data_IF_469129629629
#
_entry.id   IF_469129629629
#
_cell.length_a   1.000
_cell.length_b   1.000
_cell.length_c   1.000
_cell.angle_alpha   90.00
_cell.angle_beta   90.00
_cell.angle_gamma   90.00
#
_symmetry.space_group_name_H-M   'P 1'
#
loop_
_entity.id
_entity.type
_entity.pdbx_description
1 polymer ?
#
# COMPACT_ATOMS: atom_id res chain seq x y z
N UNK A 1 -19.96 7.84 14.09
CA UNK A 1 -19.08 7.03 12.97
C UNK A 1 -18.81 5.74 13.80
N UNK A 2 -19.20 4.34 12.62
CA UNK A 2 -18.91 3.36 12.74
C UNK A 2 -17.03 3.08 12.12
N UNK A 3 -16.63 2.96 13.08
CA UNK A 3 -14.89 2.45 12.85
C UNK A 3 -14.59 0.97 11.78
N UNK A 4 -14.76 1.36 10.37
CA UNK A 4 -14.81 0.63 9.95
C UNK A 4 -13.44 -0.81 10.02
N UNK A 5 -12.13 -0.45 10.52
CA UNK A 5 -11.18 -1.04 10.25
C UNK A 5 -11.20 -1.68 11.97
N UNK A 6 -10.35 -3.12 11.84
CA UNK A 6 -10.10 -3.67 12.76
C UNK A 6 -9.08 -2.73 13.88
N UNK A 7 -8.62 -3.50 15.07
CA UNK A 7 -7.82 -3.04 15.69
C UNK A 7 -8.40 -1.92 17.02
N UNK A 8 -9.59 -1.95 16.97
CA UNK A 8 -10.51 -1.15 17.93
C UNK A 8 -10.53 -1.61 19.41
N UNK A 9 -9.16 -1.69 20.16
CA UNK A 9 -9.97 -2.29 21.22
C UNK A 9 -9.92 -1.50 22.72
N UNK A 10 -9.94 -0.75 22.12
CA UNK A 10 -10.88 0.92 23.34
C UNK A 10 -12.47 0.50 23.83
N UNK A 11 -12.83 0.69 25.35
CA UNK A 11 -13.98 1.16 25.23
C UNK A 11 -14.46 2.36 25.03
N UNK A 12 -15.52 2.74 25.78
CA UNK A 12 -16.10 4.34 25.30
C UNK A 12 -15.64 5.08 26.56
N UNK A 13 -14.87 4.93 27.24
CA UNK A 13 -14.03 5.87 27.69
C UNK A 13 -12.04 5.60 27.42
N UNK A 14 -11.57 5.31 26.19
CA UNK A 14 -10.44 5.07 25.62
C UNK A 14 -9.68 4.01 26.76
N UNK A 15 -10.14 2.81 27.25
CA UNK A 15 -9.36 2.32 28.05
C UNK A 15 -9.46 1.00 27.71
N UNK A 16 -8.42 0.21 27.20
CA UNK A 16 -7.61 -0.64 26.83
C UNK A 16 -8.62 -1.90 27.35
N UNK A 17 -9.31 -2.79 26.13
CA UNK A 17 -9.96 -3.72 27.02
C UNK A 17 -9.12 -4.84 26.88
N UNK A 18 -9.37 -6.13 27.66
CA UNK A 18 -8.52 -7.31 27.78
C UNK A 18 -9.33 -8.37 26.94
N UNK A 19 -9.55 -8.18 25.30
CA UNK A 19 -9.64 -9.17 24.54
C UNK A 19 -8.27 -9.74 24.25
N UNK A 20 -8.28 -10.51 23.38
CA UNK A 20 -7.81 -11.21 22.22
C UNK A 20 -8.15 -10.59 20.90
N UNK A 21 -7.72 -9.96 20.38
CA UNK A 21 -7.95 -9.19 18.91
C UNK A 21 -7.74 -9.71 18.30
N UNK A 22 -8.15 -10.33 17.10
CA UNK A 22 -7.93 -11.07 15.85
C UNK A 22 -8.96 -10.71 14.55
N UNK A 23 -8.79 -9.19 15.02
CA UNK A 23 -9.55 -8.20 13.98
C UNK A 23 -8.70 -7.39 12.61
N UNK A 24 -7.46 -7.39 13.50
CA UNK A 24 -6.13 -6.67 12.77
C UNK A 24 -5.06 -7.47 12.45
N UNK A 25 -4.67 -7.17 11.40
CA UNK A 25 -3.05 -7.95 11.07
C UNK A 25 -1.78 -7.29 11.99
N UNK A 26 -1.70 -7.48 13.12
CA UNK A 26 -1.44 -6.95 14.39
C UNK A 26 -0.25 -8.19 14.53
N UNK A 27 1.34 -7.77 14.32
CA UNK A 27 2.29 -8.79 15.07
C UNK A 27 2.19 -8.89 16.78
N UNK A 28 1.83 -10.30 16.71
CA UNK A 28 1.39 -11.18 17.97
C UNK A 28 2.75 -11.06 19.04
N UNK A 29 3.51 -10.60 18.37
CA UNK A 29 5.03 -11.22 18.98
C UNK A 29 5.48 -9.71 19.68
N UNK A 30 4.56 -8.75 19.05
CA UNK A 30 4.69 -6.99 19.48
C UNK A 30 6.13 -6.72 18.84
N UNK A 31 6.86 -5.65 19.48
CA UNK A 31 7.92 -5.11 19.11
C UNK A 31 9.19 -5.94 19.81
N UNK A 32 10.10 -5.78 18.62
CA UNK A 32 11.15 -6.14 18.79
C UNK A 32 12.11 -5.49 19.76
N UNK A 33 13.48 -6.39 20.54
CA UNK A 33 13.98 -5.18 21.37
C UNK A 33 15.15 -4.70 20.78
N UNK A 34 15.57 -4.61 19.54
CA UNK A 34 16.22 -3.65 19.20
C UNK A 34 15.69 -2.00 18.60
N UNK A 35 13.54 -2.83 17.94
CA UNK A 35 13.10 -1.39 18.23
C UNK A 35 12.62 -0.20 19.34
N UNK A 36 12.74 -1.25 20.21
CA UNK A 36 12.54 -0.70 21.65
C UNK A 36 13.75 0.06 21.94
N UNK A 37 15.28 -0.51 22.10
CA UNK A 37 15.90 0.14 22.18
C UNK A 37 16.05 1.82 21.05
N UNK A 38 15.68 1.29 20.03
CA UNK A 38 16.06 2.63 18.89
C UNK A 38 14.88 3.49 19.40
N UNK A 39 13.73 3.03 19.79
CA UNK A 39 13.04 4.51 20.37
C UNK A 39 13.61 4.77 21.38
N UNK A 40 13.77 4.54 22.43
CA UNK A 40 14.01 4.98 23.60
C UNK A 40 15.65 5.90 23.85
N UNK A 41 16.34 5.15 23.12
CA UNK A 41 17.61 6.10 22.72
C UNK A 41 17.40 7.26 21.85
N UNK A 42 16.32 7.65 21.06
CA UNK A 42 16.32 8.20 20.45
C UNK A 42 14.90 9.59 20.62
N UNK A 43 14.72 9.34 22.45
CA UNK A 43 13.58 10.30 22.94
C UNK A 43 14.65 11.70 22.95
N UNK A 44 15.59 11.79 23.45
CA UNK A 44 16.08 13.12 23.37
C UNK A 44 16.44 13.95 22.07
N UNK A 45 16.25 13.13 21.24
CA UNK A 45 16.16 13.96 19.61
C UNK A 45 14.60 14.63 19.15
N UNK A 46 13.62 14.36 20.17
CA UNK A 46 12.40 15.16 20.50
C UNK A 46 12.37 16.45 20.13
N UNK A 47 13.06 17.02 20.70
CA UNK A 47 13.33 18.33 20.62
C UNK A 47 14.05 19.31 19.56
N UNK A 48 14.08 18.41 18.77
CA UNK A 48 14.65 19.11 17.00
C UNK A 48 13.58 18.81 16.21
N UNK A 49 13.12 19.57 15.05
CA UNK A 49 11.74 19.29 14.56
C UNK A 49 12.93 18.02 13.57
N UNK A 50 12.31 16.75 12.88
CA UNK A 50 12.26 16.36 12.39
C UNK A 50 13.15 16.32 10.76
N UNK A 51 14.41 15.84 10.25
CA UNK A 51 14.91 16.26 8.92
C UNK A 51 13.54 15.88 7.90
N UNK A 52 13.70 17.05 7.24
CA UNK A 52 12.08 17.11 6.46
C UNK A 52 12.45 16.36 5.50
N UNK A 53 13.57 15.75 4.59
CA UNK A 53 13.91 15.04 3.86
C UNK A 53 13.92 13.65 4.30
N UNK A 54 13.60 13.41 5.51
CA UNK A 54 13.99 12.07 5.81
C UNK A 54 15.24 11.24 5.31
N UNK A 55 16.06 11.88 5.18
CA UNK A 55 17.49 11.58 4.48
C UNK A 55 18.27 10.14 5.01
N UNK A 56 18.54 10.11 6.32
CA UNK A 56 19.17 9.05 6.93
C UNK A 56 17.65 7.56 6.45
N UNK A 57 16.39 7.36 6.51
CA UNK A 57 15.46 6.84 6.52
C UNK A 57 15.38 6.19 5.14
N UNK A 58 15.15 7.15 3.88
CA UNK A 58 15.57 6.91 2.38
C UNK A 58 16.96 6.39 2.18
N UNK A 59 17.95 7.06 3.09
CA UNK A 59 19.46 6.00 2.33
C UNK A 59 19.68 4.58 3.46
N UNK A 60 18.82 4.34 4.41
CA UNK A 60 18.68 2.98 4.92
C UNK A 60 17.91 1.60 3.94
N UNK A 61 16.65 2.24 3.50
CA UNK A 61 15.50 1.57 2.48
C UNK A 61 15.99 1.99 1.17
N UNK A 62 16.96 2.54 0.47
CA UNK A 62 17.61 2.37 -0.61
C UNK A 62 18.15 1.16 -0.83
N UNK A 63 19.25 1.35 0.42
CA UNK A 63 20.55 0.21 0.04
C UNK A 63 19.53 -1.15 0.82
N UNK A 64 18.21 -1.02 1.43
CA UNK A 64 17.60 -2.34 1.63
C UNK A 64 17.27 -2.63 0.65
N UNK A 65 16.35 -1.97 -0.48
CA UNK A 65 15.59 -2.51 -1.49
C UNK A 65 15.60 -1.92 -2.72
N UNK A 66 17.70 -2.17 -2.73
CA UNK A 66 18.27 -2.00 -3.81
C UNK A 66 17.81 -1.25 -4.80
N UNK A 67 17.00 0.17 -4.43
CA UNK A 67 16.13 1.16 -5.46
C UNK A 67 17.05 2.56 -4.92
N UNK A 68 16.92 3.02 -6.16
CA UNK A 68 17.75 5.12 -5.89
C UNK A 68 16.77 5.62 -4.79
N UNK A 69 17.39 6.27 -3.83
CA UNK A 69 16.94 7.51 -2.74
C UNK A 69 15.65 7.94 -3.56
N UNK A 70 16.44 8.68 -4.76
CA UNK A 70 15.21 9.70 -5.56
C UNK A 70 13.76 9.35 -5.74
N UNK A 71 13.45 7.88 -5.92
CA UNK A 71 12.65 7.33 -5.88
C UNK A 71 11.59 6.82 -4.72
N UNK A 72 12.24 7.17 -3.80
CA UNK A 72 12.00 7.16 -2.76
C UNK A 72 10.89 8.38 -1.66
N UNK A 73 9.93 7.84 -1.50
CA UNK A 73 8.49 9.08 -0.60
C UNK A 73 8.69 8.17 0.52
N UNK A 74 8.72 8.98 2.11
CA UNK A 74 9.11 8.34 2.94
C UNK A 74 7.44 9.14 3.83
N UNK A 75 6.39 8.69 4.23
CA UNK A 75 4.89 8.95 4.74
C UNK A 75 5.03 8.68 6.73
N UNK A 76 3.81 8.89 7.04
CA UNK A 76 3.29 8.51 8.08
C UNK A 76 2.36 7.52 7.86
N UNK A 77 3.00 5.82 7.14
CA UNK A 77 2.72 4.87 7.23
C UNK A 77 1.64 4.91 5.48
N UNK A 78 1.02 3.87 5.06
CA UNK A 78 0.80 3.58 3.68
C UNK A 78 -0.47 4.77 3.83
N UNK A 79 -1.10 4.97 4.42
CA UNK A 79 -2.26 5.16 3.81
C UNK A 79 -2.39 6.89 3.76
N UNK A 80 -1.29 7.89 4.69
CA UNK A 80 -0.82 9.04 4.37
C UNK A 80 -0.34 9.30 2.63
N UNK A 81 0.34 8.06 2.09
CA UNK A 81 0.87 8.20 0.94
C UNK A 81 -0.07 8.25 -0.27
N UNK A 82 -1.74 7.26 0.37
CA UNK A 82 -2.75 7.30 -0.70
C UNK A 82 -3.27 8.53 -0.85
N UNK A 83 -3.26 9.05 0.58
CA UNK A 83 -4.02 10.49 0.23
C UNK A 83 -3.44 11.44 -0.78
N UNK A 84 -1.75 11.34 -0.42
CA UNK A 84 -1.31 12.33 -0.94
C UNK A 84 -1.31 12.53 -2.41
N UNK A 85 -1.00 11.12 -2.79
CA UNK A 85 -0.98 10.45 -4.18
C UNK A 85 -2.27 10.87 -4.84
N UNK A 86 -3.66 10.35 -4.19
CA UNK A 86 -5.15 11.01 -5.00
C UNK A 86 -5.31 12.43 -4.91
N UNK A 87 -4.70 13.12 -4.26
CA UNK A 87 -4.82 14.61 -4.26
C UNK A 87 -4.03 15.28 -4.68
N UNK A 88 -2.92 14.71 -5.57
CA UNK A 88 -1.68 15.02 -5.94
C UNK A 88 -2.50 14.87 -7.41
N UNK A 89 -2.25 13.65 -7.97
CA UNK A 89 -3.13 13.49 -9.29
C UNK A 89 -4.21 13.59 -10.35
N UNK A 90 -5.43 13.83 -8.46
CA UNK A 90 -6.74 13.71 -8.68
C UNK A 90 -7.20 12.85 -10.05
N UNK A 91 -7.25 11.49 -10.07
CA UNK A 91 -7.85 10.92 -11.09
C UNK A 91 -9.19 10.72 -11.11
N UNK A 92 -9.72 11.10 -12.67
CA UNK A 92 -11.73 11.15 -13.13
C UNK A 92 -11.89 9.84 -12.00
N UNK A 93 -11.22 8.50 -12.48
CA UNK A 93 -11.50 7.10 -12.42
C UNK A 93 -10.65 6.20 -11.27
N UNK A 94 -10.89 5.60 -10.55
CA UNK A 94 -10.19 4.69 -10.22
C UNK A 94 -10.96 3.09 -10.01
N UNK A 95 -10.17 2.56 -10.45
CA UNK A 95 -10.62 0.84 -10.31
C UNK A 95 -10.31 0.36 -9.45
N UNK A 96 -11.59 -0.46 -8.47
CA UNK A 96 -10.84 -1.11 -6.72
C UNK A 96 -11.25 -2.29 -7.03
N UNK A 97 -10.50 -3.70 -7.10
CA UNK A 97 -10.81 -4.60 -7.05
C UNK A 97 -11.92 -5.12 -5.19
N UNK A 98 -12.37 -5.77 -5.14
CA UNK A 98 -13.56 -6.29 -3.88
C UNK A 98 -13.44 -7.51 -3.98
N UNK A 99 -13.21 -8.18 -2.46
CA UNK A 99 -12.97 -7.15 -1.54
C UNK A 99 -11.32 -7.11 -1.32
N UNK A 100 -11.58 -5.57 -0.72
CA UNK A 100 -10.10 -4.92 -0.54
C UNK A 100 -9.82 -4.37 0.95
N UNK A 101 -8.70 -3.56 0.88
CA UNK A 101 -8.40 -2.66 1.93
C UNK A 101 -9.40 -1.55 1.79
N UNK A 102 -10.22 -1.06 2.86
CA UNK A 102 -10.76 -0.17 2.47
C UNK A 102 -10.44 1.67 2.29
N UNK A 103 -9.28 1.26 3.03
CA UNK A 103 -8.45 2.82 2.99
C UNK A 103 -8.02 3.43 1.59
N UNK A 104 -8.09 2.41 0.19
CA UNK A 104 -8.03 3.13 -0.88
C UNK A 104 -9.41 3.63 -1.62
N UNK A 105 -10.23 3.07 -0.98
CA UNK A 105 -12.04 3.76 -1.86
C UNK A 105 -11.60 5.28 -0.67
N UNK A 106 -11.52 5.24 0.49
CA UNK A 106 -11.81 6.65 1.56
C UNK A 106 -10.38 7.25 0.68
N UNK A 107 -9.71 7.26 0.32
CA UNK A 107 -8.53 7.85 -0.18
C UNK A 107 -8.77 8.60 -1.47
N UNK A 108 -9.20 7.73 -2.32
CA UNK A 108 -9.50 7.62 -3.71
C UNK A 108 -10.96 8.74 -4.06
N UNK A 109 -11.81 8.53 -3.16
CA UNK A 109 -13.04 9.49 -3.12
C UNK A 109 -12.63 10.51 -2.01
N UNK A 110 -11.83 11.26 -1.49
CA UNK A 110 -11.30 12.23 -0.61
C UNK A 110 -10.41 13.06 -2.11
N UNK A 111 -9.64 12.06 -3.15
CA UNK A 111 -9.37 13.40 -4.10
C UNK A 111 -10.24 13.34 -5.36
N UNK A 112 -11.72 12.82 -5.22
CA UNK A 112 -12.68 13.31 -5.89
C UNK A 112 -12.53 12.52 -7.01
N UNK A 113 -12.09 11.51 -6.79
CA UNK A 113 -12.49 10.04 -7.84
C UNK A 113 -14.02 9.73 -8.54
N UNK A 114 -14.25 8.98 -9.41
CA UNK A 114 -15.46 8.26 -9.81
C UNK A 114 -14.95 6.81 -9.37
N UNK A 115 -15.16 5.64 -8.16
CA UNK A 115 -15.09 4.39 -7.93
C UNK A 115 -15.31 3.50 -9.03
N UNK A 116 -14.73 2.69 -9.71
CA UNK A 116 -15.42 1.52 -10.11
C UNK A 116 -14.76 0.33 -9.37
N UNK A 117 -15.46 -0.54 -8.65
CA UNK A 117 -15.50 -2.08 -8.42
C UNK A 117 -15.73 -3.11 -9.37
N UNK A 118 -14.77 -3.90 -8.88
CA UNK A 118 -14.37 -4.74 -9.73
C UNK A 118 -14.31 -5.94 -8.54
N UNK A 119 -15.71 -7.24 -8.63
CA UNK A 119 -15.41 -8.04 -8.22
C UNK A 119 -14.55 -9.18 -8.53
N UNK A 120 -13.65 -9.70 -7.07
CA UNK A 120 -13.01 -10.86 -7.81
C UNK A 120 -13.28 -11.74 -7.81
N UNK A 121 -12.78 -12.67 -8.00
CA UNK A 121 -13.61 -14.64 -8.52
C UNK A 121 -12.37 -15.15 -7.28
N UNK A 122 -12.36 -16.08 -6.90
CA UNK A 122 -11.19 -16.69 -5.83
C UNK A 122 -9.81 -17.50 -6.03
N UNK A 123 -10.29 -17.54 -7.74
CA UNK A 123 -9.27 -19.06 -8.25
C UNK A 123 -8.46 -18.19 -9.69
N UNK A 124 -8.82 -17.17 -10.27
CA UNK A 124 -8.36 -16.45 -11.09
C UNK A 124 -7.74 -15.35 -10.91
N UNK A 125 -6.54 -14.57 -10.51
CA UNK A 125 -5.90 -13.57 -10.36
C UNK A 125 -5.58 -12.97 -11.69
N UNK A 126 -5.48 -13.56 -12.80
CA UNK A 126 -4.77 -12.87 -13.91
C UNK A 126 -6.03 -12.64 -14.66
N UNK A 127 -7.45 -13.22 -14.69
CA UNK A 127 -8.58 -12.95 -15.32
C UNK A 127 -9.15 -11.25 -14.05
N UNK A 128 -8.89 -11.55 -12.79
CA UNK A 128 -9.37 -10.35 -12.54
C UNK A 128 -8.49 -9.27 -12.79
N UNK A 129 -6.88 -9.07 -12.93
CA UNK A 129 -6.47 -7.97 -13.36
C UNK A 129 -7.05 -7.51 -15.01
N UNK A 130 -6.84 -8.88 -15.77
CA UNK A 130 -7.42 -8.29 -17.24
C UNK A 130 -8.69 -7.37 -16.96
N UNK A 131 -10.01 -8.01 -16.21
CA UNK A 131 -11.00 -7.51 -15.72
C UNK A 131 -11.02 -5.81 -15.22
N UNK A 132 -10.24 -5.75 -14.34
CA UNK A 132 -9.74 -4.84 -14.25
C UNK A 132 -9.29 -3.59 -15.04
N UNK A 133 -8.37 -4.30 -16.21
CA UNK A 133 -7.42 -3.27 -17.32
C UNK A 133 -9.11 -2.93 -18.17
N UNK A 134 -9.91 -4.08 -18.36
CA UNK A 134 -10.95 -3.96 -18.80
C UNK A 134 -11.90 -2.65 -18.67
N UNK A 135 -12.31 -2.54 -17.39
CA UNK A 135 -12.76 -1.81 -16.40
C UNK A 135 -12.25 -0.33 -16.55
N UNK A 136 -11.60 -0.06 -16.71
CA UNK A 136 -10.50 1.17 -16.59
C UNK A 136 -10.63 2.04 -17.77
N UNK A 137 -11.29 3.15 -18.04
CA UNK A 137 -10.98 3.81 -19.04
C UNK A 137 -9.89 4.43 -19.28
N UNK A 138 -9.67 5.35 -20.62
CA UNK A 138 -8.67 6.01 -20.10
C UNK A 138 -8.23 6.93 -19.13
N UNK A 139 -6.54 7.03 -18.95
CA UNK A 139 -6.59 7.79 -17.69
C UNK A 139 -6.35 7.85 -16.28
N UNK A 140 -7.33 6.24 -16.04
CA UNK A 140 -7.53 5.73 -15.02
C UNK A 140 -6.57 5.39 -13.97
N UNK A 141 -6.47 5.28 -12.74
CA UNK A 141 -5.49 4.08 -11.89
C UNK A 141 -6.70 3.17 -11.62
N UNK A 142 -5.58 2.13 -11.37
CA UNK A 142 -5.77 0.92 -11.00
C UNK A 142 -5.04 0.58 -9.57
N UNK A 143 -5.89 0.33 -8.46
CA UNK A 143 -4.91 0.55 -7.00
C UNK A 143 -5.46 -0.97 -6.66
N UNK A 144 -4.47 -1.86 -5.97
CA UNK A 144 -4.78 -3.00 -5.28
C UNK A 144 -3.92 -3.43 -4.57
N UNK A 145 -4.35 -4.43 -3.73
CA UNK A 145 -2.95 -4.84 -2.49
C UNK A 145 -2.37 -6.47 -3.37
N UNK A 146 -0.88 -6.40 -3.05
CA UNK A 146 0.00 -7.72 -3.66
C UNK A 146 0.66 -8.13 -2.29
N UNK A 147 0.30 -8.98 -1.41
CA UNK A 147 -0.75 -10.01 -1.35
C UNK A 147 -2.09 -8.69 -0.95
N UNK A 148 -3.42 -8.93 -1.14
CA UNK A 148 -4.54 -8.58 -1.50
C UNK A 148 -5.08 -8.77 0.56
N UNK A 149 -5.07 -7.69 0.67
CA UNK A 149 -5.97 -7.71 1.92
C UNK A 149 -7.64 -7.37 1.92
N UNK A 150 -8.80 -8.23 2.25
CA UNK A 150 -8.32 -9.18 3.06
C UNK A 150 -8.03 -10.90 2.15
N UNK A 151 -7.99 -11.14 1.22
CA UNK A 151 -7.90 -12.51 0.34
C UNK A 151 -6.81 -13.24 0.53
N UNK A 152 -5.50 -12.89 0.86
CA UNK A 152 -4.27 -13.28 0.81
C UNK A 152 -3.76 -13.48 -0.67
N UNK A 153 -5.01 -12.93 -1.63
CA UNK A 153 -4.54 -13.23 -3.02
C UNK A 153 -3.20 -12.48 -3.77
N UNK A 154 -2.17 -13.26 -4.65
CA UNK A 154 -1.31 -12.80 -4.73
C UNK A 154 -1.16 -12.71 -6.45
N UNK A 155 -0.73 -11.78 -7.18
CA UNK A 155 -0.40 -11.93 -8.89
C UNK A 155 1.23 -11.76 -8.39
N UNK A 156 1.71 -12.67 -9.77
CA UNK A 156 3.23 -12.95 -10.22
C UNK A 156 3.47 -11.63 -10.33
N UNK A 157 4.97 -11.69 -10.63
CA UNK A 157 5.31 -10.15 -10.99
C UNK A 157 5.50 -10.44 -12.68
N UNK A 158 5.56 -11.12 -13.30
CA UNK A 158 5.13 -11.07 -15.35
C UNK A 158 3.95 -10.76 -15.20
N UNK A 159 3.02 -11.30 -14.90
CA UNK A 159 1.42 -10.94 -14.56
C UNK A 159 1.27 -9.33 -14.37
N UNK A 160 1.93 -8.77 -13.51
CA UNK A 160 1.55 -7.22 -12.92
C UNK A 160 2.04 -6.61 -13.95
N UNK A 161 3.60 -7.09 -14.42
CA UNK A 161 4.86 -6.14 -15.04
C UNK A 161 3.65 -6.36 -16.67
N UNK A 162 3.35 -7.61 -17.21
CA UNK A 162 2.17 -7.32 -18.85
C UNK A 162 1.62 -6.06 -18.46
N UNK A 163 0.26 -6.30 -17.79
CA UNK A 163 -0.73 -5.67 -17.41
C UNK A 163 -0.39 -4.09 -17.12
N UNK A 164 0.93 -3.87 -16.54
CA UNK A 164 1.87 -2.28 -15.97
C UNK A 164 1.78 -1.69 -17.61
N UNK A 165 2.98 -2.51 -18.19
CA UNK A 165 3.31 -2.12 -20.03
C UNK A 165 2.32 -2.05 -20.82
N UNK A 166 0.98 -2.87 -20.92
CA UNK A 166 -0.16 -2.86 -21.54
C UNK A 166 -0.99 -1.80 -21.40
N UNK A 167 -0.92 -0.99 -19.99
CA UNK A 167 -1.97 0.26 -19.52
C UNK A 167 -0.87 1.27 -19.94
N UNK A 168 0.39 1.16 -20.19
CA UNK A 168 0.69 2.58 -21.10
C UNK A 168 0.10 2.80 -22.09
N UNK A 169 -0.56 2.31 -23.38
CA UNK A 169 -1.38 2.36 -24.40
C UNK A 169 -3.03 3.48 -24.02
N UNK A 170 -3.42 2.86 -23.02
CA UNK A 170 -4.40 3.56 -22.20
C UNK A 170 -4.53 4.83 -21.33
N UNK A 171 -2.79 5.42 -21.04
CA UNK A 171 -2.55 5.96 -20.10
C UNK A 171 -3.05 5.46 -18.78
N UNK A 172 -3.14 4.32 -18.25
CA UNK A 172 -3.24 3.68 -16.82
C UNK A 172 -2.20 3.83 -16.08
N UNK A 173 -2.36 4.22 -14.73
CA UNK A 173 -1.44 4.30 -13.81
C UNK A 173 -2.05 3.02 -12.66
N UNK A 174 -1.06 2.61 -12.26
CA UNK A 174 -1.11 1.12 -11.22
C UNK A 174 -0.38 1.77 -9.59
N UNK A 175 -1.30 1.37 -8.54
CA UNK A 175 -0.50 1.67 -7.57
C UNK A 175 -0.67 0.33 -6.48
N UNK A 176 0.14 -0.55 -6.48
CA UNK A 176 -0.04 -1.46 -6.09
C UNK A 176 0.45 -1.74 -4.67
N UNK A 177 -0.09 -2.04 -3.85
CA UNK A 177 0.24 -2.06 -2.40
C UNK A 177 0.58 -3.48 -1.69
N UNK A 178 2.15 -3.62 -1.76
CA UNK A 178 2.76 -4.57 -1.30
C UNK A 178 3.44 -4.57 0.39
N UNK A 179 2.49 -4.01 0.83
CA UNK A 179 2.52 -3.69 2.71
C UNK A 179 2.49 -5.29 3.13
N UNK A 180 1.75 -6.52 3.14
CA UNK A 180 2.34 -7.54 3.45
C UNK A 180 3.10 -8.41 2.94
N UNK A 181 4.13 -8.17 1.60
CA UNK A 181 5.30 -8.84 0.84
C UNK A 181 6.30 -9.06 2.22
N UNK A 182 6.45 -8.39 2.85
CA UNK A 182 7.56 -8.42 3.59
C UNK A 182 7.58 -9.70 4.43
N UNK A 183 6.22 -10.11 4.45
CA UNK A 183 6.10 -11.29 5.47
C UNK A 183 6.66 -13.16 4.38
N UNK A 184 6.83 -12.82 3.16
CA UNK A 184 7.29 -13.85 2.21
C UNK A 184 8.92 -13.91 2.10
N UNK A 185 9.28 -14.69 1.94
CA UNK A 185 10.37 -15.42 1.87
C UNK A 185 10.85 -15.40 0.52
N UNK A 186 9.60 -15.50 -0.36
CA UNK A 186 9.86 -15.79 -2.27
C UNK A 186 9.07 -14.10 -2.41
N UNK A 187 9.34 -13.49 -2.16
CA UNK A 187 8.99 -12.03 -2.55
C UNK A 187 9.30 -11.56 -4.00
N UNK A 188 10.30 -11.76 -4.01
CA UNK A 188 10.59 -11.16 -5.54
C UNK A 188 9.81 -12.15 -6.84
N UNK A 189 9.52 -13.16 -6.27
CA UNK A 189 8.66 -13.45 -7.72
C UNK A 189 7.28 -12.72 -7.53
N UNK A 190 6.81 -11.74 -6.80
CA UNK A 190 5.43 -11.16 -6.89
C UNK A 190 5.49 -9.64 -6.72
N UNK A 191 6.76 -8.90 -6.15
CA UNK A 191 7.38 -7.64 -6.30
C UNK A 191 7.92 -7.33 -6.98
N UNK A 192 7.04 -5.52 -7.68
CA UNK A 192 7.37 -4.88 -8.65
C UNK A 192 8.05 -3.97 -8.26
N UNK A 193 8.42 -3.41 -6.92
CA UNK A 193 9.34 -2.52 -6.82
C UNK A 193 10.35 -2.32 -7.89
N UNK A 194 10.98 -3.44 -8.23
CA UNK A 194 12.04 -2.92 -8.75
C UNK A 194 11.80 -2.73 -10.23
N UNK A 195 10.47 -2.82 -10.97
CA UNK A 195 9.72 -1.91 -11.78
C UNK A 195 9.43 -0.80 -12.52
N UNK A 196 9.43 0.15 -10.81
CA UNK A 196 9.11 1.66 -11.07
C UNK A 196 9.95 2.13 -11.51
N UNK A 197 11.72 1.59 -11.60
CA UNK A 197 12.63 2.04 -11.98
C UNK A 197 12.46 1.90 -13.77
N UNK A 198 11.42 1.41 -14.85
CA UNK A 198 11.14 1.12 -15.42
C UNK A 198 10.12 2.00 -16.20
N UNK A 199 9.15 1.51 -15.45
CA UNK A 199 7.62 1.91 -15.70
C UNK A 199 7.08 3.27 -14.72
N UNK A 200 6.92 4.44 -15.48
CA UNK A 200 6.61 5.68 -14.93
C UNK A 200 5.27 5.49 -14.61
N UNK A 201 4.43 4.96 -15.08
CA UNK A 201 2.64 4.51 -14.53
C UNK A 201 2.90 3.66 -13.37
N UNK A 202 3.78 3.25 -12.74
CA UNK A 202 3.60 2.66 -11.52
C UNK A 202 4.25 2.86 -10.38
N UNK A 203 3.72 3.09 -9.46
CA UNK A 203 3.64 3.27 -7.66
C UNK A 203 3.50 2.36 -6.67
N UNK A 204 4.63 1.30 -6.26
CA UNK A 204 4.47 0.91 -5.37
C UNK A 204 4.81 1.43 -3.58
N UNK A 205 3.50 0.64 -3.09
CA UNK A 205 3.52 0.76 -1.64
C UNK A 205 4.30 -0.11 -0.43
N UNK A 206 5.24 0.07 0.37
CA UNK A 206 5.38 -0.84 1.05
C UNK A 206 4.78 -0.28 2.64
N UNK A 207 5.05 -0.70 3.42
CA UNK A 207 4.80 -0.13 5.24
C UNK A 207 5.56 -1.09 6.47
#
# INVERSE_FOLDING_TARGET
MSFSHGGNVYDEEGKLKNWVDVSANINPLGLSEPVKEAIITSVDMLVHYPDPEARALKNALANHYGILKERLICTNGAAELMYIYFHTFKPKKVIIPVPSFDEYEKAAKAGGAHITYVYTQQDDFNSNLMRMAEAAGEGSVIILGNPNNPTGSLIKKEDMEAAVKEGIKKNLRFVVDESFLDFRYDEERFSVKNLTGIYENLLVIRS
#
